data_IF_465048929262
#
_entry.id   IF_465048929262
#
_cell.length_a   1.000
_cell.length_b   1.000
_cell.length_c   1.000
_cell.angle_alpha   90.00
_cell.angle_beta   90.00
_cell.angle_gamma   90.00
#
_symmetry.space_group_name_H-M   'P 1'
#
loop_
_entity.id
_entity.type
_entity.pdbx_description
1 polymer ?
#
# COMPACT_ATOMS: atom_id res chain seq x y z
N UNK A 1 10.91 -20.41 19.45
CA UNK A 1 10.70 -18.83 20.04
C UNK A 1 8.95 -18.75 20.78
N UNK A 2 8.66 -19.82 21.42
CA UNK A 2 7.16 -19.61 22.47
C UNK A 2 7.04 -18.74 23.25
N UNK A 3 8.28 -18.96 24.01
CA UNK A 3 8.86 -18.38 25.35
C UNK A 3 8.60 -16.56 25.30
N UNK A 4 9.38 -16.31 24.70
CA UNK A 4 9.75 -14.92 24.21
C UNK A 4 8.48 -14.23 24.22
N UNK A 5 7.12 -14.73 23.39
CA UNK A 5 6.14 -14.04 22.98
C UNK A 5 4.79 -13.88 24.31
N UNK A 6 5.44 -15.31 25.04
CA UNK A 6 4.20 -15.43 26.16
C UNK A 6 4.81 -14.44 27.54
N UNK A 7 6.66 -13.93 27.96
CA UNK A 7 6.83 -13.39 28.78
C UNK A 7 6.21 -11.92 28.00
N UNK A 8 6.92 -11.22 27.48
CA UNK A 8 6.98 -10.29 26.68
C UNK A 8 5.63 -9.77 25.89
N UNK A 9 5.29 -9.15 26.25
CA UNK A 9 3.98 -8.16 25.69
C UNK A 9 4.15 -7.53 24.44
N UNK A 10 2.66 -7.71 23.76
CA UNK A 10 2.99 -7.61 22.36
C UNK A 10 3.32 -5.93 22.14
N UNK A 11 2.47 -4.53 22.91
CA UNK A 11 3.42 -3.47 22.95
C UNK A 11 4.89 -3.61 23.42
N UNK A 12 5.29 -4.19 24.11
CA UNK A 12 6.95 -3.82 24.16
C UNK A 12 7.62 -4.42 22.38
N UNK A 13 7.07 -5.35 22.07
CA UNK A 13 7.80 -5.89 21.16
C UNK A 13 7.81 -5.11 20.04
N UNK A 14 6.54 -4.49 19.75
CA UNK A 14 6.11 -3.49 18.96
C UNK A 14 6.70 -2.02 19.04
N UNK A 15 6.97 -1.80 20.17
CA UNK A 15 7.39 -0.30 20.65
C UNK A 15 9.34 -0.55 20.42
N UNK A 16 9.64 -1.88 21.08
CA UNK A 16 10.87 -1.92 20.76
C UNK A 16 11.51 -1.80 19.70
N UNK A 17 10.98 -2.84 18.40
CA UNK A 17 11.89 -2.90 17.24
C UNK A 17 11.12 -2.21 16.31
N UNK A 18 10.02 -1.64 16.77
CA UNK A 18 9.42 -0.81 15.33
C UNK A 18 8.47 -1.60 14.32
N UNK A 19 7.92 -2.37 14.63
CA UNK A 19 7.37 -3.66 14.16
C UNK A 19 6.01 -3.50 14.46
N UNK A 20 4.31 -3.99 13.11
CA UNK A 20 3.23 -4.28 13.76
C UNK A 20 3.24 -5.67 13.31
N UNK A 21 2.83 -6.36 14.72
CA UNK A 21 2.46 -7.33 14.63
C UNK A 21 1.24 -8.03 13.99
N UNK A 22 0.39 -8.73 13.04
CA UNK A 22 -0.52 -9.34 12.75
C UNK A 22 -1.02 -9.53 13.92
N UNK A 23 -2.62 -8.81 14.14
CA UNK A 23 -3.77 -8.58 15.01
C UNK A 23 -4.52 -9.99 14.99
N UNK A 24 -4.39 -10.98 15.95
CA UNK A 24 -5.61 -12.11 16.06
C UNK A 24 -6.89 -12.12 15.11
N UNK A 25 -7.16 -12.60 14.63
CA UNK A 25 -8.52 -12.61 13.36
C UNK A 25 -9.52 -12.75 14.62
N UNK A 26 -10.69 -12.18 13.88
CA UNK A 26 -12.01 -11.53 15.00
C UNK A 26 -12.27 -12.66 15.18
N UNK A 27 -12.20 -14.32 14.64
CA UNK A 27 -12.67 -15.72 15.35
C UNK A 27 -11.91 -16.00 16.40
N UNK A 28 -11.14 -15.41 16.54
CA UNK A 28 -9.95 -15.51 17.64
C UNK A 28 -9.95 -14.62 18.85
N UNK A 29 -9.48 -15.14 20.53
CA UNK A 29 -9.14 -14.20 21.15
C UNK A 29 -8.42 -12.46 20.98
N UNK A 30 -8.70 -11.47 21.51
CA UNK A 30 -8.23 -10.60 21.02
C UNK A 30 -6.91 -9.92 22.10
N UNK A 31 -7.15 -10.68 23.09
CA UNK A 31 -5.83 -10.78 24.02
C UNK A 31 -5.16 -11.43 23.99
N UNK A 32 -5.28 -12.21 22.82
CA UNK A 32 -4.28 -13.48 22.76
C UNK A 32 -2.36 -12.88 22.15
N UNK A 33 -2.04 -13.48 22.94
CA UNK A 33 -0.31 -13.40 23.09
C UNK A 33 0.22 -14.01 21.66
N UNK A 34 1.05 -12.75 21.06
CA UNK A 34 1.64 -12.72 19.21
C UNK A 34 1.95 -14.73 19.21
N UNK A 35 1.57 -14.77 17.97
CA UNK A 35 2.75 -15.81 17.48
C UNK A 35 4.09 -15.64 17.86
N UNK A 36 4.92 -16.87 17.56
CA UNK A 36 6.05 -16.76 17.03
C UNK A 36 6.51 -16.41 15.99
N UNK A 37 5.46 -16.99 14.87
CA UNK A 37 5.62 -16.79 13.37
C UNK A 37 5.47 -15.77 12.90
N UNK A 38 4.26 -14.80 13.65
CA UNK A 38 3.89 -12.97 13.52
C UNK A 38 4.80 -12.42 13.84
N UNK A 39 5.90 -12.63 14.73
CA UNK A 39 6.82 -11.72 15.45
C UNK A 39 7.63 -11.66 14.52
N UNK A 40 8.41 -13.47 13.93
CA UNK A 40 9.42 -13.40 13.06
C UNK A 40 9.43 -12.82 11.94
N UNK A 41 8.29 -13.09 11.41
CA UNK A 41 7.87 -12.46 10.08
C UNK A 41 7.83 -10.98 9.78
N UNK A 42 7.12 -10.45 11.00
CA UNK A 42 7.01 -8.85 10.74
C UNK A 42 8.40 -8.24 10.68
N UNK A 43 9.44 -9.02 11.79
CA UNK A 43 10.87 -8.73 12.08
C UNK A 43 11.50 -8.50 10.41
N UNK A 44 11.36 -10.05 10.10
CA UNK A 44 12.11 -10.54 8.55
C UNK A 44 11.17 -9.46 7.76
N UNK A 45 10.40 -8.96 7.48
CA UNK A 45 9.73 -8.03 6.58
C UNK A 45 10.46 -6.91 6.86
N UNK A 46 10.35 -6.05 7.93
CA UNK A 46 10.99 -4.48 8.49
C UNK A 46 12.17 -4.95 7.86
N UNK A 47 13.38 -5.66 8.66
CA UNK A 47 14.63 -5.77 8.36
C UNK A 47 14.85 -6.08 6.94
N UNK A 48 13.95 -6.56 6.11
CA UNK A 48 14.80 -7.34 4.47
C UNK A 48 15.63 -8.57 4.72
N UNK A 49 15.32 -9.46 5.70
CA UNK A 49 15.48 -10.77 5.55
C UNK A 49 14.96 -11.36 5.11
N UNK A 50 14.85 -11.74 3.72
CA UNK A 50 14.63 -12.77 2.52
C UNK A 50 15.32 -13.69 2.27
N UNK A 51 14.66 -14.83 2.36
CA UNK A 51 14.56 -16.13 1.11
C UNK A 51 14.89 -16.10 0.15
N UNK A 52 15.37 -16.94 -0.92
CA UNK A 52 15.35 -17.26 -2.31
C UNK A 52 14.32 -17.28 -2.84
N UNK A 53 13.21 -17.57 -1.99
CA UNK A 53 11.44 -17.16 -2.54
C UNK A 53 10.90 -16.05 -2.25
N UNK A 54 11.48 -15.47 -1.83
CA UNK A 54 10.97 -14.17 -1.52
C UNK A 54 10.33 -14.08 -0.01
N UNK A 55 10.09 -15.47 0.75
CA UNK A 55 9.69 -15.39 1.76
C UNK A 55 10.40 -15.18 3.04
N UNK A 56 10.03 -14.00 4.37
CA UNK A 56 10.74 -13.62 5.21
C UNK A 56 11.55 -14.69 6.20
N UNK A 57 12.87 -14.79 6.32
CA UNK A 57 13.98 -15.19 7.10
C UNK A 57 13.78 -15.43 8.42
N UNK A 58 12.92 -16.55 8.80
CA UNK A 58 12.22 -16.53 10.49
C UNK A 58 13.78 -17.07 10.93
N UNK A 59 14.75 -18.13 10.56
CA UNK A 59 15.81 -18.56 11.28
C UNK A 59 16.84 -17.33 11.47
N UNK A 60 16.86 -16.66 10.87
CA UNK A 60 17.69 -15.47 11.27
C UNK A 60 17.06 -14.40 11.68
N UNK A 61 15.79 -14.19 11.61
CA UNK A 61 15.15 -12.98 12.27
C UNK A 61 15.67 -13.94 13.73
N UNK A 62 15.02 -14.90 14.69
CA UNK A 62 14.86 -15.52 15.77
C UNK A 62 16.25 -15.54 16.28
N UNK A 63 17.42 -15.26 15.51
CA UNK A 63 19.15 -15.19 15.96
C UNK A 63 19.12 -13.68 16.36
N UNK A 64 18.78 -12.89 15.91
CA UNK A 64 18.98 -11.86 15.89
C UNK A 64 17.64 -11.08 17.46
N UNK A 65 16.55 -11.51 17.28
CA UNK A 65 15.69 -11.17 18.63
C UNK A 65 16.04 -11.73 19.64
N UNK A 66 16.61 -13.34 19.77
CA UNK A 66 17.54 -14.25 20.93
C UNK A 66 18.82 -13.10 21.59
N UNK A 67 19.62 -12.98 20.48
CA UNK A 67 20.37 -12.32 20.75
C UNK A 67 20.37 -11.03 21.61
N UNK A 68 18.78 -10.35 21.21
CA UNK A 68 18.31 -9.01 21.99
C UNK A 68 17.91 -9.26 23.47
N UNK A 69 17.21 -10.37 23.17
CA UNK A 69 16.97 -11.06 24.66
C UNK A 69 18.10 -11.44 25.64
N UNK A 70 18.88 -12.26 25.12
CA UNK A 70 19.97 -12.61 26.51
C UNK A 70 21.21 -10.90 26.67
N UNK A 71 21.13 -10.27 25.45
CA UNK A 71 21.83 -8.74 26.06
C UNK A 71 20.65 -7.63 26.63
N UNK A 72 19.77 -8.18 27.06
CA UNK A 72 19.05 -7.25 28.01
C UNK A 72 18.31 -6.27 27.08
N UNK A 73 18.50 -6.28 25.82
CA UNK A 73 17.57 -5.16 24.92
C UNK A 73 15.86 -5.24 25.21
N UNK A 74 15.67 -6.43 25.07
CA UNK A 74 14.86 -7.17 25.19
C UNK A 74 14.65 -7.49 26.66
N UNK A 75 14.14 -6.95 27.93
CA UNK A 75 14.19 -7.29 28.64
C UNK A 75 13.38 -7.83 29.94
N UNK A 76 13.16 -8.87 30.65
CA UNK A 76 12.14 -9.50 31.32
C UNK A 76 13.13 -10.24 32.50
N UNK A 77 12.08 -10.20 33.82
CA UNK A 77 12.84 -10.76 34.87
C UNK A 77 11.50 -11.17 35.19
N UNK A 78 11.55 -12.47 36.21
CA UNK A 78 10.76 -13.13 37.08
C UNK A 78 10.70 -12.58 38.02
N UNK A 79 8.99 -12.39 38.67
CA UNK A 79 8.59 -11.86 39.36
C UNK A 79 8.98 -12.65 40.98
N UNK A 80 9.25 -11.82 41.63
CA UNK A 80 9.43 -12.95 42.87
C UNK A 80 7.87 -13.92 43.58
N UNK A 81 8.21 -14.98 43.98
CA UNK A 81 7.00 -15.34 44.22
C UNK A 81 6.00 -15.12 45.23
N UNK A 82 4.71 -14.97 44.74
CA UNK A 82 3.95 -14.03 45.49
C UNK A 82 3.26 -12.88 45.53
N UNK A 83 3.97 -12.37 44.12
CA UNK A 83 3.65 -10.90 43.50
C UNK A 83 3.57 -11.36 42.08
N UNK A 84 2.21 -10.66 41.14
CA UNK A 84 1.82 -10.83 39.81
C UNK A 84 3.14 -10.13 39.00
N UNK A 85 2.79 -10.99 38.12
CA UNK A 85 4.15 -10.26 37.01
C UNK A 85 4.01 -8.92 36.36
N UNK A 86 2.43 -8.02 36.24
CA UNK A 86 2.30 -7.30 35.49
C UNK A 86 2.86 -6.24 36.66
N UNK A 87 2.87 -6.21 38.02
CA UNK A 87 3.24 -5.29 38.75
C UNK A 87 4.72 -5.20 38.65
N UNK A 88 5.35 -6.05 38.53
CA UNK A 88 6.95 -6.03 38.78
C UNK A 88 7.48 -5.79 37.78
N UNK A 89 6.96 -5.65 36.16
CA UNK A 89 7.82 -4.73 35.09
C UNK A 89 7.47 -3.10 34.42
N UNK A 90 7.76 -2.73 35.66
CA UNK A 90 7.04 -1.04 35.73
C UNK A 90 7.53 -0.75 33.83
N UNK A 91 8.84 -1.07 33.92
CA UNK A 91 8.86 -0.41 32.16
C UNK A 91 8.71 -1.02 31.12
N UNK A 92 7.43 -1.79 30.75
CA UNK A 92 6.79 -2.36 29.71
C UNK A 92 5.77 -1.55 29.94
N UNK A 93 4.82 -0.57 30.49
CA UNK A 93 4.33 0.62 30.45
C UNK A 93 4.55 1.70 29.97
N UNK A 94 5.76 1.78 29.66
CA UNK A 94 6.41 2.92 28.66
C UNK A 94 6.10 2.84 27.37
N UNK A 95 5.79 1.57 27.11
CA UNK A 95 5.17 1.16 25.72
C UNK A 95 3.72 0.97 25.48
N UNK A 96 3.11 1.55 26.69
CA UNK A 96 1.61 1.36 26.16
C UNK A 96 1.11 2.93 26.14
N UNK A 97 1.72 3.69 26.54
CA UNK A 97 1.60 5.40 26.89
C UNK A 97 1.64 6.01 25.41
N UNK A 98 2.55 5.66 24.72
CA UNK A 98 3.07 5.89 23.10
C UNK A 98 1.66 5.77 22.50
N UNK A 99 0.93 4.37 22.53
CA UNK A 99 -0.68 4.35 21.63
C UNK A 99 -1.83 4.82 21.96
N UNK A 100 -1.50 5.57 22.96
CA UNK A 100 -2.77 6.85 23.46
C UNK A 100 -2.41 8.32 23.07
N UNK A 101 -1.06 8.88 23.19
CA UNK A 101 -0.88 9.54 22.61
C UNK A 101 -0.72 9.58 20.92
N UNK A 102 -1.22 8.80 20.08
CA UNK A 102 -1.16 8.66 18.99
C UNK A 102 -2.59 8.53 18.15
N UNK A 103 -3.27 9.21 18.83
CA UNK A 103 -4.50 9.93 18.24
C UNK A 103 -4.70 11.11 17.23
N UNK A 104 -2.78 11.84 17.72
CA UNK A 104 -2.46 12.53 16.66
C UNK A 104 -1.26 12.48 16.23
N UNK A 105 -1.15 11.53 15.15
CA UNK A 105 -0.04 11.55 13.91
C UNK A 105 0.40 12.68 13.28
N UNK A 106 0.80 13.85 13.54
CA UNK A 106 1.34 14.52 13.21
C UNK A 106 3.20 13.62 12.45
N UNK A 107 2.55 13.42 11.91
CA UNK A 107 3.51 12.23 11.02
C UNK A 107 5.08 13.14 10.79
N UNK A 108 6.16 13.14 11.52
CA UNK A 108 7.66 13.58 11.39
C UNK A 108 7.76 12.28 9.69
N UNK A 109 7.09 12.31 8.66
CA UNK A 109 7.99 12.21 7.58
C UNK A 109 7.63 13.01 6.37
N UNK A 110 8.57 13.13 5.39
CA UNK A 110 8.34 14.37 4.53
C UNK A 110 7.75 13.00 3.46
N UNK A 111 6.47 13.23 3.34
CA UNK A 111 5.41 13.25 1.98
C UNK A 111 5.24 14.36 1.49
N UNK A 112 5.49 13.82 0.18
CA UNK A 112 5.11 14.86 -0.86
C UNK A 112 3.41 15.04 -1.31
N UNK A 113 3.40 16.51 -0.91
CA UNK A 113 2.23 16.72 -0.86
C UNK A 113 1.52 16.79 -2.84
N UNK A 114 0.73 15.42 -2.28
CA UNK A 114 0.21 15.24 -3.64
C UNK A 114 -0.77 16.32 -3.41
N UNK A 115 -1.10 17.17 -4.27
CA UNK A 115 -2.50 18.32 -4.19
C UNK A 115 -3.42 17.86 -4.60
N UNK A 116 -4.16 16.74 -3.87
CA UNK A 116 -5.25 16.13 -4.38
C UNK A 116 -6.12 17.32 -5.18
N UNK A 117 -5.94 16.86 -6.48
CA UNK A 117 -6.62 17.29 -8.00
C UNK A 117 -8.27 16.89 -7.72
N UNK A 118 -9.00 17.89 -6.47
CA UNK A 118 -10.34 17.48 -6.85
C UNK A 118 -10.93 17.90 -8.09
N UNK A 119 -11.42 16.58 -8.77
CA UNK A 119 -11.82 17.09 -10.09
C UNK A 119 -13.27 17.22 -9.62
N UNK A 120 -13.57 18.31 -10.19
CA UNK A 120 -14.94 19.06 -9.82
C UNK A 120 -16.20 18.37 -9.95
N UNK A 121 -15.93 17.16 -11.15
CA UNK A 121 -17.01 16.46 -11.89
C UNK A 121 -17.68 15.59 -10.87
N UNK A 122 -16.43 15.44 -9.72
CA UNK A 122 -16.88 14.08 -8.89
C UNK A 122 -17.89 14.19 -7.59
N UNK A 123 -17.49 15.87 -7.51
CA UNK A 123 -18.39 16.03 -6.41
C UNK A 123 -19.94 16.05 -6.68
N UNK A 124 -20.19 16.18 -8.09
CA UNK A 124 -21.38 16.31 -8.61
C UNK A 124 -22.18 15.11 -8.51
N UNK A 125 -21.52 14.11 -9.56
CA UNK A 125 -21.62 12.87 -9.51
C UNK A 125 -22.26 12.14 -7.87
N UNK A 126 -21.41 12.12 -7.27
CA UNK A 126 -22.09 11.84 -5.75
C UNK A 126 -22.74 12.24 -4.56
N UNK A 127 -23.14 13.84 -5.30
CA UNK A 127 -24.10 14.68 -4.60
C UNK A 127 -25.47 14.37 -4.78
N UNK A 128 -25.52 13.77 -6.47
CA UNK A 128 -26.55 13.20 -7.47
C UNK A 128 -27.34 12.07 -6.57
N UNK A 129 -26.67 11.62 -6.00
CA UNK A 129 -26.83 9.74 -5.61
C UNK A 129 -27.49 10.24 -4.07
N UNK A 130 -26.81 11.54 -3.46
CA UNK A 130 -27.07 11.13 -2.17
C UNK A 130 -28.52 12.02 -2.36
N UNK A 131 -28.77 12.73 -2.76
CA UNK A 131 -30.22 13.44 -2.98
C UNK A 131 -31.33 13.11 -3.29
N UNK A 132 -31.15 11.49 -4.51
CA UNK A 132 -32.00 10.79 -5.05
C UNK A 132 -32.55 9.84 -3.22
N UNK A 133 -31.95 9.44 -2.46
CA UNK A 133 -32.18 8.65 -1.25
C UNK A 133 -32.96 9.74 0.06
N UNK A 134 -33.24 11.00 -0.46
CA UNK A 134 -34.02 11.56 0.88
C UNK A 134 -34.86 12.44 0.39
N UNK A 135 -35.49 12.18 -0.47
CA UNK A 135 -36.94 12.75 -0.71
C UNK A 135 -37.99 11.83 -1.43
N UNK A 136 -39.05 11.06 0.02
CA UNK A 136 -40.30 10.17 -0.43
C UNK A 136 -40.85 10.95 -1.04
N UNK A 137 -41.74 10.02 -1.94
CA UNK A 137 -42.79 9.96 -2.21
C UNK A 137 -43.75 11.36 -2.86
N UNK A 138 -43.72 11.59 -4.38
CA UNK A 138 -44.65 11.84 -5.26
C UNK A 138 -44.65 11.61 -6.35
N UNK A 139 -45.02 10.66 -7.13
CA UNK A 139 -45.95 10.67 -8.97
C UNK A 139 -44.60 10.85 -9.48
N UNK A 140 -44.20 9.91 -10.41
CA UNK A 140 -44.89 9.45 -11.75
C UNK A 140 -43.59 9.51 -12.80
N UNK A 141 -43.63 8.35 -13.01
CA UNK A 141 -42.85 8.09 -14.95
C UNK A 141 -41.80 8.38 -15.48
N UNK A 142 -41.13 7.37 -14.92
CA UNK A 142 -40.16 7.39 -16.72
C UNK A 142 -38.89 9.10 -17.59
N UNK A 143 -37.85 8.44 -17.29
CA UNK A 143 -36.97 9.19 -17.24
C UNK A 143 -35.59 8.72 -17.50
N UNK A 144 -35.43 7.75 -16.90
CA UNK A 144 -33.84 7.61 -16.05
C UNK A 144 -33.32 6.25 -16.65
N UNK A 145 -34.03 5.50 -17.57
CA UNK A 145 -33.15 4.82 -18.69
C UNK A 145 -33.33 5.29 -19.64
N UNK A 146 -31.96 6.45 -20.16
CA UNK A 146 -31.77 6.69 -21.29
C UNK A 146 -29.88 7.33 -21.26
N UNK A 147 -29.18 6.24 -20.15
CA UNK A 147 -27.78 6.97 -19.75
C UNK A 147 -27.16 5.43 -20.44
N UNK A 148 -27.63 4.27 -20.52
CA UNK A 148 -26.73 3.30 -21.41
C UNK A 148 -26.69 3.09 -23.07
N UNK A 149 -27.46 4.40 -24.00
CA UNK A 149 -27.63 3.80 -24.86
C UNK A 149 -26.95 4.95 -26.03
N UNK A 150 -25.61 5.28 -25.78
CA UNK A 150 -24.95 5.85 -26.45
C UNK A 150 -23.22 5.07 -26.83
N UNK A 151 -23.38 4.70 -27.67
CA UNK A 151 -22.35 3.18 -27.77
C UNK A 151 -21.44 3.95 -28.68
N UNK A 152 -20.04 3.96 -28.01
CA UNK A 152 -18.59 4.02 -29.16
C UNK A 152 -19.06 3.74 -31.00
N UNK A 153 -19.48 4.81 -31.82
CA UNK A 153 -19.54 4.62 -32.63
C UNK A 153 -17.88 4.80 -33.29
N UNK A 154 -17.37 3.49 -33.74
CA UNK A 154 -16.24 3.06 -34.52
C UNK A 154 -16.64 4.14 -35.22
N UNK A 155 -15.65 4.43 -36.18
CA UNK A 155 -15.37 5.02 -37.52
C UNK A 155 -14.96 3.83 -38.25
N UNK A 156 -15.13 3.12 -38.63
CA UNK A 156 -15.12 2.22 -39.60
C UNK A 156 -16.14 2.61 -40.56
N UNK A 157 -14.95 3.60 -41.85
CA UNK A 157 -15.28 3.73 -43.54
C UNK A 157 -15.68 2.30 -44.43
N UNK A 158 -16.92 2.39 -44.01
CA UNK A 158 -17.72 1.36 -45.07
C UNK A 158 -18.99 2.91 -45.45
N UNK A 159 -19.13 3.41 -46.52
CA UNK A 159 -20.73 3.65 -47.22
C UNK A 159 -20.58 2.76 -48.37
N UNK A 160 -22.03 2.37 -48.40
CA UNK A 160 -22.40 1.25 -49.26
C UNK A 160 -23.16 1.96 -50.68
N UNK A 161 -22.23 1.48 -51.90
CA UNK A 161 -22.67 1.97 -53.24
C UNK A 161 -22.27 3.08 -53.91
N UNK A 162 -21.08 3.01 -54.20
CA UNK A 162 -21.29 3.18 -56.14
C UNK A 162 -19.84 2.52 -56.55
N UNK A 163 -19.60 2.51 -57.38
CA UNK A 163 -18.84 1.23 -58.66
C UNK A 163 -17.14 1.89 -58.55
N UNK A 164 -16.49 1.36 -59.04
CA UNK A 164 -14.90 1.14 -58.89
C UNK A 164 -14.50 2.45 -60.05
N UNK A 165 -13.57 2.92 -59.00
CA UNK A 165 -12.55 4.13 -59.49
C UNK A 165 -11.27 3.82 -59.25
N UNK A 166 -10.30 3.82 -60.02
CA UNK A 166 -8.76 3.73 -60.32
C UNK A 166 -8.17 4.83 -59.35
N UNK A 167 -6.70 4.52 -58.74
CA UNK A 167 -5.95 4.86 -57.76
C UNK A 167 -5.79 6.24 -58.27
N UNK A 168 -6.47 7.49 -57.64
CA UNK A 168 -5.46 8.77 -57.88
C UNK A 168 -4.14 8.77 -56.70
N UNK A 169 -2.91 8.85 -56.53
CA UNK A 169 -1.55 9.44 -56.47
C UNK A 169 -1.99 10.32 -55.23
N UNK A 170 -0.84 9.85 -54.32
CA UNK A 170 -0.31 10.34 -52.78
C UNK A 170 0.32 11.28 -52.98
N UNK A 171 -0.07 12.82 -52.26
CA UNK A 171 0.62 14.07 -51.96
C UNK A 171 1.23 14.02 -50.50
N UNK A 172 2.50 14.45 -50.49
CA UNK A 172 2.82 14.52 -49.15
C UNK A 172 2.46 15.95 -48.36
N UNK A 173 1.60 15.73 -47.31
CA UNK A 173 1.94 16.94 -46.46
C UNK A 173 1.67 16.20 -44.89
N UNK A 174 2.86 16.67 -44.51
CA UNK A 174 3.73 16.09 -43.44
C UNK A 174 2.48 16.78 -42.19
N UNK A 175 1.64 16.14 -41.47
CA UNK A 175 0.52 16.46 -40.52
C UNK A 175 1.57 16.50 -38.89
N UNK A 176 1.69 17.47 -38.87
CA UNK A 176 2.20 17.91 -37.52
C UNK A 176 1.61 17.43 -36.30
N UNK A 177 1.66 16.26 -36.22
CA UNK A 177 1.54 15.28 -34.87
C UNK A 177 1.88 16.14 -33.35
N UNK A 178 0.39 16.12 -33.03
CA UNK A 178 0.94 16.16 -31.49
C UNK A 178 1.94 16.10 -30.64
N UNK A 179 2.91 17.50 -29.89
CA UNK A 179 4.24 17.72 -29.94
C UNK A 179 4.58 17.47 -28.48
N UNK A 180 3.77 16.51 -27.58
CA UNK A 180 3.84 16.21 -26.65
C UNK A 180 4.07 14.22 -26.94
N UNK A 181 3.63 13.85 -27.77
CA UNK A 181 3.86 12.57 -28.56
C UNK A 181 5.11 12.15 -29.22
N UNK A 182 6.12 12.41 -28.46
CA UNK A 182 7.23 11.75 -28.71
C UNK A 182 7.77 11.02 -27.90
N UNK A 183 8.12 9.39 -27.48
CA UNK A 183 8.14 8.91 -26.69
C UNK A 183 9.76 8.77 -27.12
N UNK A 184 10.74 9.75 -26.37
CA UNK A 184 11.86 10.01 -26.14
C UNK A 184 12.45 8.91 -25.48
N UNK A 185 12.76 8.03 -26.59
CA UNK A 185 13.43 6.14 -26.63
C UNK A 185 14.67 6.20 -27.44
N UNK A 186 15.52 7.77 -28.04
CA UNK A 186 17.05 6.87 -28.45
C UNK A 186 17.68 7.29 -26.98
N UNK A 187 18.66 5.99 -27.13
CA UNK A 187 19.36 5.26 -26.69
C UNK A 187 19.13 4.51 -25.45
N UNK A 188 18.18 4.42 -25.06
CA UNK A 188 18.36 3.56 -23.46
C UNK A 188 18.88 2.32 -23.56
N UNK A 189 19.33 1.56 -24.54
CA UNK A 189 20.55 0.34 -24.49
C UNK A 189 21.49 1.02 -24.71
N UNK A 190 22.04 2.22 -24.96
CA UNK A 190 23.67 2.46 -25.37
C UNK A 190 24.47 1.77 -24.19
N UNK A 191 25.34 1.18 -24.45
CA UNK A 191 26.44 0.86 -23.34
C UNK A 191 27.02 1.86 -22.75
N UNK A 192 27.60 2.20 -21.62
CA UNK A 192 28.52 3.36 -21.34
C UNK A 192 29.98 2.78 -22.00
N UNK A 193 30.45 2.22 -22.35
CA UNK A 193 31.98 1.42 -23.03
C UNK A 193 31.59 2.16 -24.12
N UNK A 194 30.64 2.10 -25.29
CA UNK A 194 30.06 3.12 -26.72
C UNK A 194 30.71 4.22 -26.41
N UNK A 195 29.93 5.08 -25.45
CA UNK A 195 30.00 6.70 -25.21
C UNK A 195 31.39 6.96 -24.82
N UNK A 196 32.02 6.16 -24.24
CA UNK A 196 33.26 6.69 -23.45
C UNK A 196 34.45 6.16 -24.40
N UNK A 197 34.34 5.67 -25.24
CA UNK A 197 35.16 5.00 -26.34
C UNK A 197 36.50 6.15 -26.23
N UNK A 198 36.25 7.21 -26.67
CA UNK A 198 37.00 8.37 -27.26
C UNK A 198 38.21 8.99 -25.61
N UNK A 199 37.91 8.08 -24.35
CA UNK A 199 38.32 8.45 -23.59
C UNK A 199 39.87 7.43 -23.01
N UNK A 200 39.74 6.13 -23.72
CA UNK A 200 40.71 5.24 -23.94
C UNK A 200 41.83 5.57 -25.28
#
# INVERSE_FOLDING_TARGET
>A
MPYICQTIPRHVLEGTYGINIIRPREDEDPDRHPTSEELLMAYGYMRGFMTSHGQPDQSRSARYILKDYVSGKLLYCHPPPGTHAEDFQPQHKKFLNEDSESSDFSATANKPKIKRIENVVDKNFFHQVRKASAVSRATETKENVRALSRGVQSIMGYKPGSGPVAPVRAGVEGAAGKPWKKHGNRNKKEKVRRVNKHLD
#
